data_IF_269368592992
#
_entry.id   IF_269368592992
#
_cell.length_a   1.000
_cell.length_b   1.000
_cell.length_c   1.000
_cell.angle_alpha   90.00
_cell.angle_beta   90.00
_cell.angle_gamma   90.00
#
_symmetry.space_group_name_H-M   'P 1'
#
loop_
_entity.id
_entity.type
_entity.pdbx_description
1 polymer ?
#
# COMPACT_ATOMS: atom_id res chain seq x y z
N UNK A 1 5.12 5.76 24.83
CA UNK A 1 3.72 6.29 24.15
C UNK A 1 3.20 5.30 22.98
N UNK A 2 1.98 5.20 23.22
CA UNK A 2 0.83 4.46 22.34
C UNK A 2 0.23 5.68 21.10
N UNK A 3 0.73 4.56 20.40
CA UNK A 3 0.43 5.73 18.53
C UNK A 3 -0.88 5.18 18.53
N UNK A 4 -1.56 6.26 18.31
CA UNK A 4 -3.32 6.53 18.39
C UNK A 4 -3.65 7.41 17.09
N UNK A 5 -4.97 6.57 16.54
CA UNK A 5 -5.87 7.57 15.67
C UNK A 5 -6.85 8.39 16.14
N UNK A 6 -6.91 9.25 17.07
CA UNK A 6 -8.31 9.47 17.64
C UNK A 6 -8.56 10.09 16.84
N UNK A 7 -10.19 10.01 16.10
CA UNK A 7 -10.95 10.52 15.16
C UNK A 7 -10.30 10.84 13.75
N UNK A 8 -9.17 9.80 13.05
CA UNK A 8 -8.31 9.56 11.87
C UNK A 8 -9.71 9.00 11.20
N UNK A 9 -9.99 9.99 10.02
CA UNK A 9 -10.74 9.25 9.26
C UNK A 9 -9.92 8.91 7.55
N UNK A 10 -9.93 7.35 7.77
CA UNK A 10 -9.17 6.29 6.60
C UNK A 10 -9.74 5.45 5.27
N UNK A 11 -9.47 5.97 4.09
CA UNK A 11 -9.42 4.90 3.50
C UNK A 11 -8.05 4.15 3.31
N UNK A 12 -9.04 2.75 2.98
CA UNK A 12 -7.95 1.94 2.52
C UNK A 12 -8.28 0.78 1.47
N UNK A 13 -7.10 0.83 -0.01
CA UNK A 13 -7.42 0.23 -0.71
C UNK A 13 -7.55 -1.54 -0.80
N UNK A 14 -7.22 -1.86 -0.66
CA UNK A 14 -7.18 -3.67 -1.45
C UNK A 14 -7.67 -4.47 -0.30
N UNK A 15 -8.39 -3.90 0.46
CA UNK A 15 -8.67 -4.12 2.20
C UNK A 15 -8.98 -5.57 2.73
N UNK A 16 -9.50 -6.55 1.14
CA UNK A 16 -9.59 -7.65 1.30
C UNK A 16 -8.02 -8.74 1.57
N UNK A 17 -7.30 -8.23 0.89
CA UNK A 17 -5.91 -9.29 0.64
C UNK A 17 -5.49 -8.88 2.11
N UNK A 18 -4.21 -9.53 2.32
CA UNK A 18 -3.39 -10.19 3.66
C UNK A 18 -3.13 -8.97 4.29
N UNK A 19 -2.68 -8.12 3.75
CA UNK A 19 -1.79 -6.68 4.49
C UNK A 19 -2.90 -5.90 4.20
N UNK A 20 -4.25 -5.53 3.74
CA UNK A 20 -4.96 -4.72 3.75
C UNK A 20 -6.10 -5.08 4.71
N UNK A 21 -6.53 -6.38 5.28
CA UNK A 21 -7.37 -6.68 6.73
C UNK A 21 -6.60 -5.95 7.80
N UNK A 22 -5.07 -6.56 7.97
CA UNK A 22 -4.45 -5.92 9.59
C UNK A 22 -4.23 -4.45 9.57
N UNK A 23 -4.24 -3.85 8.48
CA UNK A 23 -3.82 -2.30 8.01
C UNK A 23 -5.62 -2.30 8.73
N UNK A 24 -6.76 -2.53 8.19
CA UNK A 24 -8.04 -1.80 8.67
C UNK A 24 -8.16 -2.24 10.54
N UNK A 25 -8.29 -3.17 10.79
CA UNK A 25 -7.63 -3.78 12.25
C UNK A 25 -7.39 -3.53 13.48
N UNK A 26 -5.89 -2.88 12.66
CA UNK A 26 -5.19 -2.12 13.13
C UNK A 26 -5.49 -0.71 13.50
N UNK A 27 -5.76 -0.08 12.33
CA UNK A 27 -6.03 1.77 12.60
C UNK A 27 -7.52 1.62 13.21
N UNK A 28 -8.19 0.74 12.85
CA UNK A 28 -10.02 0.63 13.99
C UNK A 28 -9.12 0.28 15.26
N UNK A 29 -8.43 -0.54 15.60
CA UNK A 29 -7.54 -0.50 17.15
C UNK A 29 -6.98 0.89 17.39
N UNK A 30 -6.27 1.40 16.59
CA UNK A 30 -5.96 3.09 16.93
C UNK A 30 -7.18 3.69 17.37
N UNK A 31 -8.07 3.61 17.02
CA UNK A 31 -9.17 4.57 17.03
C UNK A 31 -9.94 5.41 15.56
N UNK A 32 -9.29 4.93 14.97
CA UNK A 32 -9.48 5.54 13.42
C UNK A 32 -11.19 4.97 12.89
N UNK A 33 -11.84 5.79 12.17
CA UNK A 33 -12.89 5.47 11.03
C UNK A 33 -12.24 5.24 9.79
N UNK A 34 -12.77 3.66 9.52
CA UNK A 34 -11.72 3.04 8.35
C UNK A 34 -13.05 3.03 7.51
N UNK A 35 -12.74 3.05 6.06
CA UNK A 35 -13.22 2.90 5.03
C UNK A 35 -12.72 2.05 4.19
N UNK A 36 -13.05 0.69 4.14
CA UNK A 36 -12.39 -0.63 3.25
C UNK A 36 -12.83 -0.65 1.71
N UNK A 37 -11.97 -0.88 0.75
CA UNK A 37 -12.48 -1.27 -0.44
C UNK A 37 -11.69 -2.33 -1.10
N UNK A 38 -12.38 -3.07 -1.59
CA UNK A 38 -11.79 -4.10 -2.55
C UNK A 38 -12.31 -3.87 -4.26
N UNK A 39 -11.77 -4.83 -4.68
CA UNK A 39 -12.56 -5.50 -5.90
C UNK A 39 -13.80 -6.32 -6.13
N UNK A 40 -13.57 -6.78 -4.72
CA UNK A 40 -15.03 -8.36 -3.95
C UNK A 40 -15.57 -7.40 -4.19
N UNK A 41 -16.82 -8.31 -4.45
CA UNK A 41 -18.10 -7.62 -4.40
C UNK A 41 -18.72 -7.31 -2.97
N UNK A 42 -18.22 -7.83 -1.87
CA UNK A 42 -18.55 -7.49 -0.67
C UNK A 42 -17.57 -8.64 0.15
N UNK A 43 -17.02 -8.01 1.47
CA UNK A 43 -15.87 -8.68 2.38
C UNK A 43 -16.61 -8.10 3.88
N UNK A 44 -16.46 -9.13 5.06
CA UNK A 44 -16.39 -9.10 5.91
C UNK A 44 -15.10 -8.76 6.35
N UNK A 45 -14.81 -7.68 6.82
CA UNK A 45 -13.62 -6.66 7.05
C UNK A 45 -13.51 -6.42 8.43
N UNK A 46 -12.84 -7.21 9.57
CA UNK A 46 -13.03 -6.68 11.39
C UNK A 46 -12.21 -5.11 11.39
N UNK A 47 -12.83 -4.51 11.75
CA UNK A 47 -12.96 -3.38 12.22
C UNK A 47 -13.09 -1.99 10.69
N UNK A 48 -13.36 -2.88 9.94
CA UNK A 48 -14.16 -1.84 8.38
C UNK A 48 -15.61 -1.06 8.86
N UNK A 49 -15.61 0.63 9.02
CA UNK A 49 -16.52 0.93 9.43
C UNK A 49 -17.51 0.89 8.00
N UNK A 50 -17.22 1.41 6.97
CA UNK A 50 -17.80 1.26 5.61
C UNK A 50 -17.40 -0.17 4.46
N UNK A 51 -17.56 -0.43 3.92
CA UNK A 51 -17.34 -1.33 2.88
C UNK A 51 -17.59 -0.96 1.37
N UNK A 52 -16.51 -0.80 0.70
CA UNK A 52 -17.02 -0.49 -0.91
C UNK A 52 -16.45 -1.28 -1.62
N UNK A 53 -17.19 -1.94 -3.15
CA UNK A 53 -16.65 -2.55 -4.06
C UNK A 53 -15.69 -1.52 -4.91
N UNK A 54 -14.34 -1.55 -4.99
CA UNK A 54 -13.91 -0.82 -5.62
C UNK A 54 -12.66 -1.11 -6.87
N UNK A 55 -12.91 -0.91 -7.88
CA UNK A 55 -11.94 -1.39 -9.21
C UNK A 55 -11.08 -0.27 -9.13
N UNK A 56 -9.67 -0.15 -8.35
CA UNK A 56 -8.80 1.51 -8.10
C UNK A 56 -8.52 1.87 -9.82
N UNK A 57 -8.32 0.95 -10.55
CA UNK A 57 -8.32 1.74 -11.80
C UNK A 57 -9.47 2.42 -12.32
N UNK A 58 -11.40 2.14 -11.38
CA UNK A 58 -11.91 3.15 -12.17
C UNK A 58 -11.89 4.59 -11.28
N UNK A 59 -12.02 5.29 -12.32
CA UNK A 59 -12.09 6.58 -11.96
C UNK A 59 -13.10 7.11 -11.32
N UNK A 60 -14.39 6.05 -11.64
CA UNK A 60 -15.93 6.53 -11.68
C UNK A 60 -15.89 5.99 -9.83
N UNK A 61 -15.51 4.71 -9.58
CA UNK A 61 -15.43 3.87 -8.40
C UNK A 61 -14.41 4.56 -7.06
N UNK A 62 -13.55 5.58 -7.42
CA UNK A 62 -13.00 6.35 -6.58
C UNK A 62 -14.13 7.55 -6.78
N UNK A 63 -14.46 8.06 -7.25
CA UNK A 63 -15.54 9.03 -7.32
C UNK A 63 -16.66 8.57 -5.96
N UNK A 64 -17.12 7.48 -6.08
CA UNK A 64 -18.45 6.85 -5.27
C UNK A 64 -17.73 6.85 -3.75
N UNK A 65 -16.37 6.37 -3.66
CA UNK A 65 -15.23 6.53 -2.50
C UNK A 65 -15.95 7.90 -1.73
N UNK A 66 -14.99 8.96 -3.16
CA UNK A 66 -15.13 10.34 -2.43
C UNK A 66 -16.49 10.71 -1.97
N UNK A 67 -17.65 10.01 -2.68
CA UNK A 67 -18.85 11.29 -2.55
C UNK A 67 -19.21 10.73 -1.06
N UNK A 68 -18.72 9.12 -0.45
CA UNK A 68 -19.37 8.53 0.46
C UNK A 68 -18.46 9.31 1.94
N UNK A 69 -17.34 9.53 1.80
CA UNK A 69 -16.38 9.89 2.75
C UNK A 69 -16.75 11.76 2.74
N UNK A 70 -17.25 12.40 1.42
CA UNK A 70 -17.66 13.80 1.58
C UNK A 70 -19.19 13.71 2.66
N UNK A 71 -19.98 13.38 2.62
CA UNK A 71 -21.48 12.92 2.80
C UNK A 71 -21.06 12.83 4.60
N UNK A 72 -20.29 11.59 4.79
CA UNK A 72 -20.19 11.17 6.39
C UNK A 72 -19.13 11.92 6.89
N UNK A 73 -18.25 12.59 6.57
CA UNK A 73 -16.96 13.19 6.90
C UNK A 73 -16.61 14.43 6.93
N UNK A 74 -16.78 15.03 5.68
CA UNK A 74 -16.81 15.89 4.76
C UNK A 74 -14.71 16.45 4.90
N UNK A 75 -14.38 15.17 5.67
CA UNK A 75 -12.55 15.42 5.07
C UNK A 75 -11.88 13.81 5.22
N UNK A 76 -11.04 13.68 4.64
CA UNK A 76 -9.84 12.51 5.05
C UNK A 76 -8.51 12.51 5.38
N UNK A 77 -8.43 11.90 6.46
CA UNK A 77 -6.54 12.08 6.98
C UNK A 77 -5.75 11.09 6.35
N UNK A 78 -6.31 9.85 6.31
CA UNK A 78 -5.57 8.68 5.72
C UNK A 78 -6.05 8.77 4.64
N UNK A 79 -4.97 8.30 3.51
CA UNK A 79 -5.52 7.52 2.27
C UNK A 79 -4.48 6.49 2.29
N UNK A 80 -4.08 5.47 2.33
CA UNK A 80 -3.55 4.06 2.18
C UNK A 80 -3.90 3.39 0.99
N UNK A 81 -2.88 3.57 0.36
CA UNK A 81 -3.03 2.38 -1.37
C UNK A 81 -2.17 1.60 -1.36
N UNK A 82 -2.80 0.88 -0.47
CA UNK A 82 -2.30 -0.72 -0.65
C UNK A 82 -2.43 -2.10 -1.54
N UNK A 83 -3.93 -1.17 -2.23
CA UNK A 83 -4.24 -2.06 -3.74
C UNK A 83 -2.62 -2.85 -4.90
N UNK A 84 -2.66 -3.68 -4.95
CA UNK A 84 -1.16 -3.96 -5.83
C UNK A 84 -1.69 -5.23 -6.53
N UNK A 85 -1.00 -5.35 -7.65
CA UNK A 85 -0.95 -6.83 -8.14
C UNK A 85 0.69 -7.27 -8.84
N UNK A 86 1.08 -8.72 -8.92
CA UNK A 86 2.16 -8.63 -9.45
C UNK A 86 1.62 -9.98 -10.32
N UNK A 87 2.98 -10.10 -10.92
CA UNK A 87 3.20 -11.05 -12.24
C UNK A 87 4.77 -11.38 -12.06
N UNK A 88 5.03 -13.18 -12.53
CA UNK A 88 6.14 -13.77 -12.56
C UNK A 88 5.85 -14.30 -13.47
N UNK A 89 7.23 -13.87 -14.59
CA UNK A 89 7.38 -14.48 -15.85
C UNK A 89 8.63 -14.00 -16.05
N UNK A 90 9.18 -14.70 -17.06
CA UNK A 90 10.58 -14.06 -18.05
C UNK A 90 10.60 -13.04 -18.73
N UNK A 91 11.69 -12.12 -18.81
CA UNK A 91 11.15 -10.91 -19.71
C UNK A 91 10.82 -10.87 -20.77
N UNK A 92 11.55 -12.02 -21.53
CA UNK A 92 11.01 -12.21 -23.23
C UNK A 92 9.62 -12.72 -24.02
N UNK A 93 8.97 -13.31 -22.32
CA UNK A 93 7.46 -13.96 -22.99
C UNK A 93 6.55 -12.62 -21.97
N UNK A 94 6.76 -11.60 -21.47
CA UNK A 94 6.10 -10.84 -20.98
C UNK A 94 5.76 -9.30 -21.90
N UNK A 95 4.36 -9.79 -22.02
CA UNK A 95 3.74 -8.75 -23.39
C UNK A 95 4.04 -7.25 -22.79
N UNK A 96 3.77 -6.55 -23.81
CA UNK A 96 3.86 -4.94 -23.03
C UNK A 96 2.69 -4.64 -22.34
N UNK A 97 1.39 -5.73 -22.83
CA UNK A 97 -0.02 -5.29 -22.30
C UNK A 97 0.29 -5.74 -21.13
N UNK A 98 1.27 -6.63 -20.43
CA UNK A 98 1.14 -7.30 -18.85
C UNK A 98 1.85 -5.75 -18.13
N UNK A 99 2.85 -5.26 -18.45
CA UNK A 99 3.74 -3.87 -18.23
C UNK A 99 2.57 -3.00 -18.14
N UNK A 100 1.61 -2.73 -19.08
CA UNK A 100 0.22 -1.89 -18.73
C UNK A 100 -0.91 -1.96 -17.44
N UNK A 101 -1.18 -3.48 -17.79
CA UNK A 101 -1.76 -3.88 -16.53
C UNK A 101 -1.26 -3.36 -15.27
N UNK A 102 0.01 -4.07 -14.94
CA UNK A 102 0.55 -4.10 -13.48
C UNK A 102 0.93 -2.27 -13.11
N UNK A 103 1.20 -1.51 -14.12
CA UNK A 103 1.45 -0.23 -13.71
C UNK A 103 -0.36 0.19 -13.45
N UNK A 104 -1.38 -0.21 -14.76
CA UNK A 104 -2.31 0.72 -13.95
C UNK A 104 -2.57 -0.06 -12.60
N UNK A 105 -3.17 -0.84 -12.07
CA UNK A 105 -3.23 -1.28 -10.62
C UNK A 105 -2.38 -0.89 -9.73
N UNK A 106 -0.88 -0.84 -10.39
CA UNK A 106 -0.21 -0.66 -9.04
C UNK A 106 0.18 1.05 -8.66
N UNK A 107 0.23 1.98 -10.27
CA UNK A 107 0.93 3.66 -10.24
C UNK A 107 -0.21 4.20 -10.64
N UNK A 108 -1.34 3.81 -11.54
CA UNK A 108 -2.12 4.70 -11.63
C UNK A 108 -3.43 4.98 -10.83
N UNK A 109 -3.44 4.13 -10.31
CA UNK A 109 -4.51 3.81 -9.15
C UNK A 109 -4.15 4.96 -8.54
N UNK A 110 -3.26 5.19 -8.06
CA UNK A 110 -2.26 5.93 -6.91
C UNK A 110 -2.43 7.00 -6.97
N UNK A 111 -2.27 7.79 -8.21
CA UNK A 111 -2.53 8.98 -8.89
C UNK A 111 -3.80 8.91 -8.89
N UNK A 112 -4.75 8.38 -9.72
CA UNK A 112 -6.18 8.66 -9.67
C UNK A 112 -6.94 8.94 -8.38
N UNK A 113 -6.15 8.01 -7.37
CA UNK A 113 -6.82 8.13 -5.88
C UNK A 113 -6.19 9.23 -5.51
N UNK A 114 -5.07 9.41 -5.29
CA UNK A 114 -4.11 11.13 -4.74
C UNK A 114 -5.00 12.37 -5.30
N UNK A 115 -5.59 12.08 -6.65
CA UNK A 115 -5.91 13.31 -7.44
C UNK A 115 -7.24 13.77 -7.01
N UNK A 116 -8.73 12.31 -7.04
CA UNK A 116 -9.89 12.43 -6.56
C UNK A 116 -10.18 12.84 -5.20
N UNK A 117 -8.95 11.89 -4.40
CA UNK A 117 -9.39 12.65 -3.16
C UNK A 117 -9.16 13.79 -2.30
N UNK A 118 -7.79 14.35 -3.18
CA UNK A 118 -7.25 15.55 -2.84
C UNK A 118 -7.70 16.77 -2.15
N UNK A 119 -9.20 16.97 -2.66
CA UNK A 119 -9.91 18.17 -1.71
C UNK A 119 -10.23 17.63 -0.30
N UNK A 120 -11.09 16.09 0.05
CA UNK A 120 -11.14 16.13 0.68
C UNK A 120 -9.53 16.34 2.11
N UNK A 121 -8.03 15.28 1.66
CA UNK A 121 -7.20 15.50 2.02
C UNK A 121 -6.62 16.50 2.56
N UNK A 122 -7.19 18.05 1.70
CA UNK A 122 -6.79 18.83 2.15
C UNK A 122 -7.96 19.33 3.73
N UNK A 123 -8.98 18.98 3.54
CA UNK A 123 -9.81 19.57 4.52
C UNK A 123 -9.21 18.63 5.66
N UNK A 124 -8.60 17.64 6.18
CA UNK A 124 -8.22 16.71 6.93
C UNK A 124 -6.93 17.28 7.18
N UNK A 125 -5.81 18.24 6.48
CA UNK A 125 -4.64 18.50 6.56
C UNK A 125 -5.02 19.92 6.99
N UNK A 126 -5.99 20.78 7.09
CA UNK A 126 -6.62 21.68 7.90
C UNK A 126 -7.19 21.76 9.56
N UNK A 127 -7.62 20.45 9.71
CA UNK A 127 -8.13 19.87 10.54
C UNK A 127 -6.79 19.29 11.76
N UNK A 128 -5.48 19.11 11.28
CA UNK A 128 -5.13 18.42 11.96
C UNK A 128 -3.87 18.89 12.03
N UNK A 129 -3.34 19.92 12.97
CA UNK A 129 -1.92 20.22 13.15
C UNK A 129 -0.69 19.33 12.73
N UNK A 130 -1.10 18.23 12.42
CA UNK A 130 0.29 17.33 11.55
C UNK A 130 -0.31 16.35 10.69
N UNK A 131 -1.28 17.05 10.24
CA UNK A 131 -1.41 17.22 8.48
C UNK A 131 -2.37 15.88 8.26
N UNK A 132 -3.02 15.88 7.08
CA UNK A 132 -3.08 14.50 6.44
C UNK A 132 -2.31 13.82 5.79
N UNK A 133 -2.33 12.26 5.68
CA UNK A 133 -0.98 11.46 4.86
C UNK A 133 -1.84 10.50 3.94
N UNK A 134 -0.53 10.43 2.98
CA UNK A 134 -0.36 9.33 2.34
C UNK A 134 0.48 8.32 2.15
N UNK A 135 -0.22 7.24 2.23
CA UNK A 135 0.78 5.97 2.71
C UNK A 135 0.81 5.08 1.17
N UNK A 136 1.78 4.75 0.57
CA UNK A 136 1.44 4.57 -0.67
C UNK A 136 2.51 3.01 -0.10
N UNK A 137 1.91 1.78 -0.78
CA UNK A 137 2.58 0.79 -0.89
C UNK A 137 3.43 0.22 -1.82
N UNK A 138 4.72 0.41 -1.85
CA UNK A 138 5.86 0.03 -2.66
C UNK A 138 6.36 -1.45 -2.35
N UNK A 139 7.67 -1.64 -2.88
CA UNK A 139 8.43 -2.82 -1.99
C UNK A 139 9.77 -2.87 -1.77
N UNK A 140 10.68 -3.56 -1.40
CA UNK A 140 11.56 -3.77 -1.63
C UNK A 140 11.89 -4.16 -3.12
N UNK A 141 11.19 -4.43 -3.87
CA UNK A 141 11.00 -4.90 -5.55
C UNK A 141 11.20 -3.47 -6.53
N UNK A 142 11.50 -2.68 -5.49
CA UNK A 142 10.68 -0.95 -6.31
C UNK A 142 12.08 -0.37 -5.45
N UNK A 143 13.38 -1.04 -4.21
CA UNK A 143 14.43 -0.65 -4.29
C UNK A 143 15.74 -1.74 -5.05
N UNK A 144 15.41 -3.30 -4.88
CA UNK A 144 16.34 -3.92 -5.72
C UNK A 144 15.59 -4.70 -6.71
N UNK A 145 16.26 -5.02 -7.65
CA UNK A 145 15.65 -5.72 -8.83
C UNK A 145 15.61 -7.33 -8.30
N UNK A 146 14.20 -7.68 -9.07
CA UNK A 146 14.17 -9.33 -8.60
C UNK A 146 14.08 -10.05 -9.88
N UNK A 147 14.49 -11.50 -9.97
CA UNK A 147 15.03 -11.98 -11.97
C UNK A 147 12.84 -12.41 -11.66
N UNK A 148 12.53 -12.30 -12.78
CA UNK A 148 10.99 -12.45 -13.45
C UNK A 148 10.36 -11.55 -13.12
N UNK A 149 10.03 -10.58 -11.85
CA UNK A 149 9.24 -9.74 -11.37
C UNK A 149 9.54 -8.00 -12.21
N UNK A 150 10.05 -7.96 -13.40
CA UNK A 150 10.45 -7.19 -14.81
C UNK A 150 9.48 -5.93 -13.99
N UNK A 151 8.19 -6.21 -14.78
CA UNK A 151 7.18 -5.21 -14.60
C UNK A 151 6.54 -4.47 -13.39
N UNK A 152 6.69 -5.80 -12.15
CA UNK A 152 5.82 -5.77 -10.81
C UNK A 152 7.20 -4.44 -10.00
N UNK A 153 8.55 -4.29 -10.13
CA UNK A 153 9.33 -3.94 -9.90
C UNK A 153 9.69 -2.65 -10.49
N UNK A 154 9.74 -2.70 -11.66
CA UNK A 154 9.43 -1.05 -12.15
C UNK A 154 7.94 -0.09 -11.87
N UNK A 155 6.88 -0.73 -11.53
CA UNK A 155 5.47 -0.50 -10.96
C UNK A 155 6.19 0.53 -9.34
N UNK A 156 6.78 -0.67 -8.73
CA UNK A 156 7.27 -0.45 -7.39
C UNK A 156 8.51 0.86 -7.39
N UNK A 157 9.06 0.87 -7.99
CA UNK A 157 9.83 2.07 -8.04
C UNK A 157 9.67 3.24 -8.44
N UNK A 158 8.35 2.97 -9.40
CA UNK A 158 7.72 4.23 -9.76
C UNK A 158 6.86 5.13 -8.64
N UNK A 159 6.02 3.82 -7.88
CA UNK A 159 4.97 4.76 -6.81
C UNK A 159 6.29 5.46 -5.49
N UNK A 160 7.22 4.64 -5.68
CA UNK A 160 8.39 5.10 -4.64
C UNK A 160 8.73 6.80 -5.55
N UNK A 161 8.96 7.03 -6.27
CA UNK A 161 9.46 8.20 -7.00
C UNK A 161 7.74 9.22 -6.77
N UNK A 162 6.62 8.82 -7.09
CA UNK A 162 5.44 9.42 -6.72
C UNK A 162 5.55 9.86 -5.49
N UNK A 163 5.91 9.14 -4.48
CA UNK A 163 5.50 9.64 -3.38
C UNK A 163 6.75 10.78 -3.02
N UNK A 164 7.66 10.43 -3.19
CA UNK A 164 8.77 11.45 -3.39
C UNK A 164 7.85 13.01 -3.68
N UNK A 165 7.52 13.15 -5.28
CA UNK A 165 7.05 13.60 -5.78
C UNK A 165 6.15 14.68 -5.33
N UNK A 166 5.13 13.53 -5.15
CA UNK A 166 3.86 14.28 -4.34
C UNK A 166 4.45 14.95 -3.11
N UNK A 167 5.00 14.42 -2.35
CA UNK A 167 4.87 15.12 -0.53
C UNK A 167 5.92 16.08 -0.98
N UNK A 168 7.03 16.39 -1.95
CA UNK A 168 7.65 17.60 -2.05
C UNK A 168 6.60 18.77 -2.68
N UNK A 169 5.70 18.48 -3.65
CA UNK A 169 4.84 19.55 -4.48
C UNK A 169 3.90 19.79 -3.09
N UNK A 170 3.14 18.97 -2.62
CA UNK A 170 1.96 19.58 -1.55
C UNK A 170 2.90 20.18 -0.20
N UNK A 171 4.14 19.83 -0.21
CA UNK A 171 5.08 20.86 0.95
C UNK A 171 5.06 22.32 0.23
N UNK A 172 4.94 22.32 -1.30
CA UNK A 172 5.68 23.29 -1.75
C UNK A 172 4.77 24.35 -1.81
N UNK A 173 3.26 23.42 -2.03
CA UNK A 173 2.00 24.64 -2.01
C UNK A 173 1.25 24.53 -0.77
N UNK A 174 2.20 23.92 0.34
CA UNK A 174 1.25 24.32 1.93
C UNK A 174 -0.20 23.45 1.87
N UNK A 175 0.21 22.65 1.47
CA UNK A 175 -1.24 21.49 1.53
C UNK A 175 -1.46 20.87 3.12
N UNK A 176 0.00 20.94 3.79
CA UNK A 176 0.17 20.32 4.98
C UNK A 176 -0.60 18.83 4.74
N UNK A 177 -0.09 18.26 3.64
CA UNK A 177 -0.40 16.33 3.27
C UNK A 177 0.57 16.04 3.26
N UNK A 178 1.45 15.09 4.08
CA UNK A 178 2.54 13.86 4.33
C UNK A 178 2.05 13.19 3.47
N UNK A 179 3.42 12.71 2.09
CA UNK A 179 3.12 11.74 1.60
C UNK A 179 4.75 10.53 2.03
N UNK A 180 4.60 9.20 1.83
CA UNK A 180 5.40 8.38 2.04
C UNK A 180 5.20 7.41 1.58
N UNK A 181 6.22 6.03 1.58
CA UNK A 181 6.22 4.80 0.92
C UNK A 181 6.49 4.09 1.92
N UNK A 182 5.60 2.45 2.07
CA UNK A 182 6.49 1.47 2.83
C UNK A 182 6.53 0.48 1.69
N UNK A 183 7.76 -0.06 2.10
CA UNK A 183 8.43 -0.92 1.70
C UNK A 183 8.46 -2.06 2.17
N UNK A 184 7.34 -2.76 2.28
CA UNK A 184 7.41 -5.13 2.60
C UNK A 184 8.53 -5.34 2.18
N UNK A 185 8.80 -6.23 2.74
CA UNK A 185 9.83 -7.31 2.44
C UNK A 185 9.05 -8.89 1.78
N UNK A 186 9.77 -9.95 2.16
CA UNK A 186 8.89 -10.84 1.74
C UNK A 186 8.05 -11.21 3.24
N UNK A 187 6.32 -11.09 2.50
CA UNK A 187 5.79 -11.11 3.97
C UNK A 187 4.20 -12.03 3.45
N UNK A 188 4.09 -13.45 4.62
CA UNK A 188 3.56 -14.06 4.29
C UNK A 188 2.04 -13.80 4.30
N UNK A 189 1.54 -14.08 2.87
CA UNK A 189 0.04 -13.61 2.37
C UNK A 189 -0.22 -14.18 1.37
N UNK A 190 -1.29 -14.87 0.81
CA UNK A 190 -1.78 -15.51 -0.26
C UNK A 190 -1.00 -15.14 -1.59
N UNK A 191 -0.55 -13.98 -1.67
CA UNK A 191 -0.03 -13.30 -3.09
C UNK A 191 1.44 -13.82 -3.22
N UNK A 192 2.05 -13.46 -1.69
CA UNK A 192 3.44 -14.59 -1.92
C UNK A 192 3.31 -15.53 -2.14
N UNK A 193 2.25 -16.43 -1.56
CA UNK A 193 2.37 -17.94 -2.16
C UNK A 193 2.46 -18.26 -3.48
N UNK A 194 1.23 -17.90 -4.25
CA UNK A 194 1.41 -17.75 -5.65
C UNK A 194 2.39 -16.96 -6.75
N UNK A 195 2.94 -16.38 -6.13
CA UNK A 195 4.64 -15.87 -6.63
C UNK A 195 5.32 -16.85 -6.55
N UNK A 196 5.58 -17.46 -5.28
CA UNK A 196 6.13 -19.03 -5.12
C UNK A 196 6.26 -19.58 -5.95
N UNK A 197 4.93 -20.32 -6.11
CA UNK A 197 4.18 -21.33 -7.09
C UNK A 197 4.76 -20.86 -8.95
N UNK A 198 4.47 -19.37 -9.17
CA UNK A 198 5.07 -18.90 -10.64
C UNK A 198 6.78 -19.74 -11.03
N UNK A 199 7.22 -19.34 -9.53
CA UNK A 199 8.98 -19.72 -9.29
C UNK A 199 8.89 -21.31 -9.63
N UNK A 200 8.00 -21.84 -9.29
CA UNK A 200 7.70 -23.45 -9.20
C UNK A 200 7.55 -23.93 -10.94
N UNK A 201 6.61 -23.12 -11.17
CA UNK A 201 6.21 -23.31 -12.92
C UNK A 201 7.19 -22.73 -13.87
N UNK A 202 7.85 -21.38 -13.54
CA UNK A 202 8.88 -21.74 -14.38
C UNK A 202 10.77 -22.20 -13.98
N UNK A 203 9.85 -23.46 -13.33
CA UNK A 203 11.29 -24.05 -13.11
C UNK A 203 12.52 -23.81 -12.38
N UNK A 204 12.30 -22.30 -12.12
CA UNK A 204 13.25 -21.28 -10.93
C UNK A 204 13.21 -22.45 -9.71
N UNK A 205 12.59 -22.79 -9.28
CA UNK A 205 12.42 -23.59 -7.83
C UNK A 205 11.81 -24.72 -7.67
N UNK A 206 12.48 -25.91 -6.90
CA UNK A 206 11.84 -27.73 -7.09
C UNK A 206 10.42 -27.74 -6.55
N UNK A 207 10.20 -26.62 -5.70
CA UNK A 207 8.76 -26.81 -4.71
C UNK A 207 8.44 -25.16 -3.78
N UNK A 208 7.53 -24.94 -3.67
CA UNK A 208 7.07 -23.48 -3.13
C UNK A 208 8.02 -23.55 -1.77
N UNK A 209 8.00 -24.59 -0.99
CA UNK A 209 8.50 -24.46 0.46
C UNK A 209 10.05 -24.19 0.39
N UNK A 210 10.51 -25.04 -0.99
CA UNK A 210 12.02 -24.66 -1.19
C UNK A 210 12.29 -23.01 -1.38
N UNK A 211 11.01 -22.56 -2.30
CA UNK A 211 11.17 -20.72 -2.43
C UNK A 211 10.68 -19.92 -1.13
N UNK A 212 10.43 -20.72 -0.81
CA UNK A 212 9.49 -20.06 0.89
C UNK A 212 11.05 -20.08 1.70
N UNK A 213 11.73 -21.29 1.58
CA UNK A 213 13.08 -21.21 2.54
C UNK A 213 14.24 -20.22 2.14
N UNK A 214 14.05 -20.40 0.64
CA UNK A 214 15.27 -19.38 -0.16
C UNK A 214 14.71 -18.09 0.26
N UNK A 215 13.66 -17.46 0.30
CA UNK A 215 13.38 -16.01 0.61
C UNK A 215 13.10 -16.01 1.95
N UNK A 216 12.82 -17.23 3.27
CA UNK A 216 13.60 -16.66 4.28
C UNK A 216 14.79 -16.30 4.89
N UNK A 217 15.74 -17.22 4.21
CA UNK A 217 17.37 -16.99 3.75
C UNK A 217 17.78 -15.84 3.65
N UNK A 218 17.19 -14.94 3.03
CA UNK A 218 17.52 -13.86 2.08
C UNK A 218 17.05 -12.33 3.20
N UNK A 219 16.26 -12.65 4.09
CA UNK A 219 16.25 -12.09 5.49
C UNK A 219 17.15 -12.15 6.65
N UNK A 220 17.64 -10.98 6.84
CA UNK A 220 19.19 -10.98 7.92
C UNK A 220 18.30 -11.57 9.18
N UNK A 221 16.55 -11.43 9.50
CA UNK A 221 16.08 -11.56 10.56
C UNK A 221 15.71 -13.00 10.64
N UNK A 222 15.97 -13.65 9.60
CA UNK A 222 15.54 -15.24 9.65
C UNK A 222 14.46 -15.93 9.57
N UNK A 223 13.58 -14.89 9.04
CA UNK A 223 11.95 -15.34 8.29
C UNK A 223 11.46 -14.05 7.66
N UNK A 224 10.44 -14.44 6.96
CA UNK A 224 9.65 -13.42 6.70
C UNK A 224 8.61 -12.71 7.55
N UNK A 225 7.97 -11.56 7.00
CA UNK A 225 7.42 -10.91 7.88
C UNK A 225 5.88 -11.13 7.87
N UNK A 226 5.45 -11.12 9.07
CA UNK A 226 3.71 -11.21 9.22
C UNK A 226 2.60 -10.00 8.62
N UNK A 227 1.44 -10.00 8.03
CA UNK A 227 0.85 -8.98 7.70
C UNK A 227 0.43 -8.08 8.87
N UNK A 228 0.67 -8.45 10.23
CA UNK A 228 0.56 -7.27 10.77
C UNK A 228 1.56 -6.45 11.72
N UNK A 229 2.45 -7.31 10.88
CA UNK A 229 3.77 -6.18 11.14
C UNK A 229 3.99 -5.10 10.40
N UNK A 230 3.12 -4.82 8.78
CA UNK A 230 3.38 -4.13 7.79
C UNK A 230 1.79 -3.19 8.74
N UNK A 231 0.94 -3.65 9.32
CA UNK A 231 0.23 -2.56 9.80
C UNK A 231 0.66 -1.51 10.87
N UNK A 232 1.50 -2.06 11.50
CA UNK A 232 2.43 -0.92 12.52
C UNK A 232 2.62 0.14 12.03
N UNK A 233 3.77 -0.15 10.51
CA UNK A 233 4.05 1.25 10.08
C UNK A 233 3.05 2.20 9.60
N UNK A 234 1.76 1.31 9.09
CA UNK A 234 0.68 2.24 8.51
C UNK A 234 0.06 3.34 9.60
N UNK A 235 -0.01 3.05 10.81
CA UNK A 235 -0.73 3.40 11.64
C UNK A 235 0.41 4.70 11.88
N UNK A 236 1.45 4.02 12.29
CA UNK A 236 2.69 5.31 12.61
C UNK A 236 2.86 6.16 11.41
N UNK A 237 2.40 5.95 10.65
CA UNK A 237 2.47 7.16 9.17
C UNK A 237 1.04 7.43 9.42
N UNK A 238 0.04 7.26 9.46
CA UNK A 238 -1.03 7.57 9.81
C UNK A 238 -0.66 8.78 10.89
N UNK A 239 -0.68 8.66 12.07
CA UNK A 239 -0.56 8.91 13.40
C UNK A 239 0.81 10.28 13.22
N UNK A 240 0.50 11.21 14.54
CA UNK A 240 1.29 12.23 15.10
C UNK A 240 3.07 12.23 14.79
N UNK A 241 2.82 10.91 15.16
CA UNK A 241 4.47 10.18 15.70
C UNK A 241 5.62 10.56 14.81
N UNK A 242 4.46 10.49 13.50
CA UNK A 242 5.39 10.95 12.00
C UNK A 242 4.97 12.00 11.51
N UNK A 243 4.45 13.00 12.37
CA UNK A 243 4.08 14.70 12.02
C UNK A 243 5.79 15.06 11.19
N UNK A 244 6.55 14.64 11.10
CA UNK A 244 7.88 15.33 10.78
C UNK A 244 8.43 14.54 9.61
N UNK A 245 8.06 13.62 8.91
CA UNK A 245 7.92 12.74 8.09
C UNK A 245 7.43 12.75 6.71
N UNK A 246 7.72 12.84 5.19
CA UNK A 246 7.48 13.34 4.56
C UNK A 246 8.41 12.86 2.98
N UNK A 247 8.19 12.73 2.09
CA UNK A 247 9.13 12.36 1.27
C UNK A 247 9.75 10.88 1.47
N UNK A 248 8.98 10.10 2.39
CA UNK A 248 10.35 8.97 3.25
C UNK A 248 10.22 7.87 2.83
N UNK A 249 10.79 6.68 2.69
CA UNK A 249 10.83 4.99 2.11
C UNK A 249 10.59 4.34 3.58
N UNK A 250 9.96 4.14 4.18
CA UNK A 250 9.62 3.28 5.20
C UNK A 250 9.97 1.10 5.08
N UNK A 251 11.19 1.57 4.98
CA UNK A 251 11.48 -0.07 4.73
C UNK A 251 11.23 -1.07 5.41
N UNK A 252 10.48 -2.03 5.60
CA UNK A 252 10.01 -2.86 6.57
C UNK A 252 10.27 -4.47 6.44
N UNK A 253 11.17 -4.85 6.23
CA UNK A 253 12.09 -5.93 5.12
C UNK A 253 12.80 -7.01 5.71
N UNK A 254 12.75 -6.76 7.19
CA UNK A 254 14.19 -7.77 8.12
C UNK A 254 15.29 -7.78 7.42
N UNK A 255 15.66 -6.79 7.52
CA UNK A 255 17.13 -6.49 7.06
C UNK A 255 17.54 -7.13 5.03
N UNK A 256 16.52 -7.18 4.44
CA UNK A 256 16.66 -8.03 3.02
C UNK A 256 17.04 -6.90 2.04
N UNK A 257 17.39 -5.36 2.05
CA UNK A 257 18.04 -4.86 1.85
C UNK A 257 19.01 -4.45 1.76
N UNK A 258 19.81 -4.25 2.90
CA UNK A 258 20.83 -3.88 3.63
C UNK A 258 22.01 -4.89 3.03
N UNK A 259 22.04 -6.12 2.97
CA UNK A 259 22.79 -7.10 2.32
C UNK A 259 22.97 -7.64 1.26
#
# INVERSE_FOLDING_TARGET
>A
MTIALPGVVAVVTGAAGGIGQEIVKAMKAAGATVIATDLKDSAEIEGADHYLKHDVTSEADWRAVEALVREKYGRLDALVNNAGFSIVTKFEDTPLSEFHRVNAINVDSAIIGSQIMLGLLKEGGKARRTGASIINFSSVGGINGAAFNAAYCVSKAAISMLSKCLGAEFAALGYNIRVNSVHPGGIQTPMLRSIMQRYVDLGASPSIDASLQAMNATHPIGRLGQPEEMAGGVVFLASAASSFMTCDELVMDGGFTTV
#
